data_IF_743022832998
#
_entry.id   IF_743022832998
#
_cell.length_a   1.000
_cell.length_b   1.000
_cell.length_c   1.000
_cell.angle_alpha   90.00
_cell.angle_beta   90.00
_cell.angle_gamma   90.00
#
_symmetry.space_group_name_H-M   'P 1'
#
loop_
_entity.id
_entity.type
_entity.pdbx_description
1 polymer ?
#
# COMPACT_ATOMS: atom_id res chain seq x y z
N UNK A 1 -9.25 -10.37 -13.68
CA UNK A 1 -9.57 -9.81 -15.25
C UNK A 1 -10.03 -8.24 -15.04
N UNK A 2 -8.92 -7.54 -15.47
CA UNK A 2 -9.50 -5.68 -14.80
C UNK A 2 -10.61 -5.31 -15.81
N UNK A 3 -11.33 -5.78 -16.92
CA UNK A 3 -12.24 -5.90 -17.72
C UNK A 3 -13.19 -5.81 -16.84
N UNK A 4 -13.56 -7.27 -16.23
CA UNK A 4 -14.89 -7.47 -15.01
C UNK A 4 -14.51 -6.71 -14.32
N UNK A 5 -13.62 -5.81 -13.47
CA UNK A 5 -13.73 -4.83 -12.22
C UNK A 5 -14.50 -4.45 -13.24
N UNK A 6 -14.34 -3.54 -14.19
CA UNK A 6 -14.82 -2.25 -14.77
C UNK A 6 -16.57 -2.12 -14.68
N UNK A 7 -16.56 -3.70 -15.42
CA UNK A 7 -17.81 -3.71 -15.47
C UNK A 7 -18.95 -4.04 -14.54
N UNK A 8 -18.32 -4.41 -13.35
CA UNK A 8 -18.93 -4.55 -12.35
C UNK A 8 -18.88 -2.82 -11.50
N UNK A 9 -18.48 -2.13 -11.58
CA UNK A 9 -18.40 -0.51 -11.02
C UNK A 9 -19.36 -0.40 -11.85
N UNK A 10 -19.07 -0.57 -13.60
CA UNK A 10 -20.63 0.48 -14.17
C UNK A 10 -21.80 0.15 -13.75
N UNK A 11 -21.96 -1.37 -13.73
CA UNK A 11 -23.07 -1.71 -13.25
C UNK A 11 -23.45 -0.86 -12.03
N UNK A 12 -22.56 -1.50 -10.79
CA UNK A 12 -22.79 -0.44 -9.52
C UNK A 12 -23.11 0.67 -9.48
N UNK A 13 -22.75 1.55 -10.35
CA UNK A 13 -23.18 3.27 -10.80
C UNK A 13 -24.16 3.21 -11.26
N UNK A 14 -25.02 2.24 -12.22
CA UNK A 14 -26.06 2.52 -13.15
C UNK A 14 -27.16 2.11 -12.04
N UNK A 15 -27.18 1.09 -11.20
CA UNK A 15 -28.00 0.47 -10.54
C UNK A 15 -28.18 1.60 -9.24
N UNK A 16 -27.03 1.86 -8.72
CA UNK A 16 -27.89 3.05 -7.50
C UNK A 16 -27.86 4.56 -7.79
N UNK A 17 -27.62 4.95 -9.13
CA UNK A 17 -27.90 6.06 -10.28
C UNK A 17 -27.41 7.67 -8.93
N UNK A 18 -26.18 7.10 -8.75
CA UNK A 18 -25.48 8.32 -7.94
C UNK A 18 -23.78 8.21 -8.27
N UNK A 19 -23.37 9.27 -8.42
CA UNK A 19 -21.43 9.15 -8.67
C UNK A 19 -20.93 8.63 -7.83
N UNK A 20 -19.94 8.07 -8.59
CA UNK A 20 -18.79 6.81 -7.69
C UNK A 20 -18.46 7.62 -6.14
N UNK A 21 -17.57 8.92 -6.45
CA UNK A 21 -17.76 9.50 -5.46
C UNK A 21 -18.89 9.51 -3.92
N UNK A 22 -19.98 9.73 -4.71
CA UNK A 22 -20.86 9.65 -3.19
C UNK A 22 -21.03 8.09 -2.67
N UNK A 23 -20.97 6.90 -3.58
CA UNK A 23 -21.50 5.88 -3.21
C UNK A 23 -19.56 5.68 -2.67
N UNK A 24 -18.57 5.62 -2.91
CA UNK A 24 -17.52 5.61 -1.97
C UNK A 24 -17.82 6.23 -0.42
N UNK A 25 -18.25 7.64 -0.49
CA UNK A 25 -18.74 7.94 0.56
C UNK A 25 -19.90 7.47 1.64
N UNK A 26 -21.03 6.66 1.14
CA UNK A 26 -21.99 6.09 1.67
C UNK A 26 -20.95 4.94 2.25
N UNK A 27 -19.94 4.00 1.53
CA UNK A 27 -18.94 2.77 2.02
C UNK A 27 -18.98 3.06 3.28
N UNK A 28 -17.55 4.56 3.23
CA UNK A 28 -16.83 4.67 4.23
C UNK A 28 -17.64 4.96 5.39
N UNK A 29 -18.94 5.83 4.83
CA UNK A 29 -19.55 6.18 6.48
C UNK A 29 -20.16 4.35 6.89
N UNK A 30 -20.12 3.40 6.51
CA UNK A 30 -20.01 1.96 7.03
C UNK A 30 -19.40 1.50 7.49
N UNK A 31 -17.90 1.49 6.95
CA UNK A 31 -16.86 0.50 7.12
C UNK A 31 -16.02 1.01 7.84
N UNK A 32 -15.60 2.42 7.52
CA UNK A 32 -14.82 3.73 8.13
C UNK A 32 -14.11 4.11 7.03
N UNK A 33 -12.78 4.80 6.76
CA UNK A 33 -12.47 5.75 6.19
C UNK A 33 -11.09 4.72 5.86
N UNK A 34 -10.70 4.49 4.71
CA UNK A 34 -9.67 3.60 3.94
C UNK A 34 -8.65 4.45 3.04
N UNK A 35 -7.88 5.06 3.14
CA UNK A 35 -6.74 5.87 2.21
C UNK A 35 -5.78 4.85 2.05
N UNK A 36 -5.75 5.17 0.37
CA UNK A 36 -4.59 4.14 0.05
C UNK A 36 -3.29 5.28 -0.77
N UNK A 37 -2.61 4.62 -1.19
CA UNK A 37 -1.07 5.23 -2.44
C UNK A 37 -0.49 4.20 -2.47
N UNK A 38 -0.53 4.23 -3.90
CA UNK A 38 0.88 3.46 -4.63
C UNK A 38 2.14 4.53 -4.87
N UNK A 39 3.36 4.22 -4.52
CA UNK A 39 4.39 4.61 -5.31
C UNK A 39 5.38 3.81 -5.98
N UNK A 40 5.93 4.17 -6.64
CA UNK A 40 7.35 3.59 -7.62
C UNK A 40 8.63 4.15 -7.33
N UNK A 41 9.04 3.03 -6.93
CA UNK A 41 10.56 3.97 -6.70
C UNK A 41 11.48 3.07 -7.50
N UNK A 42 12.75 4.06 -8.37
CA UNK A 42 13.69 3.53 -9.35
C UNK A 42 14.88 3.46 -8.39
N UNK A 43 15.44 1.88 -8.31
CA UNK A 43 16.55 1.39 -7.92
C UNK A 43 17.83 1.06 -8.76
N UNK A 44 19.19 1.29 -7.97
CA UNK A 44 20.06 0.87 -8.77
C UNK A 44 20.01 -0.92 -8.61
N UNK A 45 20.33 -1.85 -9.21
CA UNK A 45 20.78 -3.22 -8.82
C UNK A 45 21.20 -3.02 -7.68
N UNK A 46 22.05 -2.32 -7.00
CA UNK A 46 22.74 -2.58 -5.78
C UNK A 46 21.43 -1.80 -4.82
N UNK A 47 21.56 -0.66 -4.72
CA UNK A 47 19.64 -0.79 -4.26
C UNK A 47 19.01 -1.89 -3.81
N UNK A 48 18.36 -2.40 -5.14
CA UNK A 48 17.34 -3.58 -5.19
C UNK A 48 18.24 -4.34 -4.21
N UNK A 49 19.20 -5.32 -4.79
CA UNK A 49 20.07 -6.23 -3.78
C UNK A 49 19.63 -5.89 -2.10
N UNK A 50 20.25 -4.52 -1.83
CA UNK A 50 19.90 -3.97 -0.03
C UNK A 50 18.85 -4.46 0.05
N UNK A 51 17.73 -3.72 -0.74
CA UNK A 51 16.31 -3.44 -0.21
C UNK A 51 15.93 -5.33 -0.35
N UNK A 52 16.40 -5.93 -0.70
CA UNK A 52 16.10 -7.32 -0.43
C UNK A 52 16.04 -8.39 0.94
N UNK A 53 17.35 -7.83 0.74
CA UNK A 53 17.86 -8.01 2.02
C UNK A 53 17.21 -8.01 3.50
N UNK A 54 17.42 -6.46 3.10
CA UNK A 54 16.90 -5.78 3.89
C UNK A 54 15.17 -6.38 4.61
N UNK A 55 14.12 -6.74 3.34
CA UNK A 55 12.81 -6.96 3.71
C UNK A 55 12.90 -8.57 4.09
N UNK A 56 14.16 -9.39 3.56
CA UNK A 56 13.72 -10.46 4.29
C UNK A 56 13.72 -10.62 5.63
N UNK A 57 14.58 -9.70 6.31
CA UNK A 57 14.56 -9.48 7.76
C UNK A 57 12.90 -9.06 8.75
N UNK A 58 12.46 -9.49 9.68
CA UNK A 58 11.05 -8.69 9.72
C UNK A 58 11.46 -7.68 10.23
N UNK A 59 10.79 -6.49 9.56
CA UNK A 59 10.68 -4.92 10.30
C UNK A 59 10.17 -4.68 11.31
N UNK A 60 11.10 -4.02 12.24
CA UNK A 60 9.88 -4.39 13.77
C UNK A 60 9.29 -2.75 13.38
N UNK A 61 10.04 -1.87 12.59
CA UNK A 61 8.90 -0.79 12.30
C UNK A 61 9.00 -0.22 11.04
N UNK A 62 7.74 0.81 10.77
CA UNK A 62 7.86 1.40 9.80
C UNK A 62 7.17 2.79 10.07
N UNK A 63 8.18 3.91 9.93
CA UNK A 63 7.49 5.14 9.89
C UNK A 63 7.30 5.40 11.24
N UNK A 64 8.07 5.10 12.37
CA UNK A 64 7.86 5.21 13.89
C UNK A 64 6.69 4.19 14.31
N UNK A 65 5.85 3.64 13.17
CA UNK A 65 4.99 2.66 14.13
C UNK A 65 5.30 1.11 13.93
N UNK A 66 5.42 0.58 15.34
CA UNK A 66 5.53 -0.74 15.41
C UNK A 66 4.36 -1.75 14.33
N UNK A 67 5.12 -2.48 14.06
CA UNK A 67 4.82 -3.44 13.18
C UNK A 67 4.25 -4.52 14.46
N UNK A 68 2.85 -4.78 13.72
CA UNK A 68 2.30 -5.86 14.39
C UNK A 68 2.53 -7.47 14.07
N UNK A 69 2.47 -7.57 12.40
CA UNK A 69 2.07 -8.46 11.74
C UNK A 69 3.02 -8.50 10.09
N UNK A 70 3.80 -9.53 10.12
CA UNK A 70 5.03 -9.70 8.43
C UNK A 70 3.95 -10.33 7.46
N UNK A 71 3.40 -10.05 6.56
CA UNK A 71 3.06 -11.30 5.64
C UNK A 71 3.99 -11.60 4.31
N UNK A 72 4.44 -12.34 3.64
CA UNK A 72 5.05 -12.60 2.35
C UNK A 72 4.35 -13.45 1.54
N UNK A 73 2.82 -13.62 1.31
CA UNK A 73 2.51 -14.25 -0.10
C UNK A 73 3.25 -13.39 -1.13
N UNK A 74 2.75 -11.96 -1.63
CA UNK A 74 3.34 -11.67 -2.79
C UNK A 74 3.85 -10.28 -2.38
N UNK A 75 5.25 -10.33 -1.55
CA UNK A 75 6.02 -9.33 -1.56
C UNK A 75 5.70 -9.38 0.06
N UNK A 76 6.59 -8.13 0.67
CA UNK A 76 6.85 -8.26 2.25
C UNK A 76 5.85 -6.89 2.70
N UNK A 77 4.57 -7.53 3.30
CA UNK A 77 3.57 -6.58 4.11
C UNK A 77 3.93 -6.65 5.38
N UNK A 78 4.20 -5.29 5.89
CA UNK A 78 4.18 -5.23 7.01
C UNK A 78 2.28 -4.58 7.61
N UNK A 79 2.22 -4.88 8.31
CA UNK A 79 0.95 -4.64 9.26
C UNK A 79 1.08 -4.00 10.36
N UNK A 80 0.77 -2.74 10.89
CA UNK A 80 1.09 -2.07 11.77
C UNK A 80 -0.05 -1.81 13.25
N UNK A 81 0.83 -1.36 14.24
CA UNK A 81 -0.36 -1.55 15.44
C UNK A 81 -1.48 -0.47 15.23
N UNK A 82 -1.31 0.35 14.30
CA UNK A 82 -2.64 1.29 14.54
C UNK A 82 -3.70 0.85 13.18
N UNK A 83 -3.48 -0.53 12.39
CA UNK A 83 -4.15 -0.93 11.60
C UNK A 83 -3.45 -0.57 9.98
N UNK A 84 -2.87 0.56 10.06
CA UNK A 84 -2.06 1.07 9.06
C UNK A 84 -1.35 0.04 8.49
N UNK A 85 -1.08 -0.74 6.60
CA UNK A 85 -0.26 -1.03 6.41
C UNK A 85 0.54 -0.68 5.39
N UNK A 86 1.25 -1.67 4.99
CA UNK A 86 2.79 -0.93 3.75
C UNK A 86 2.92 -2.49 3.14
N UNK A 87 3.29 -2.66 1.51
CA UNK A 87 3.77 -3.73 0.73
C UNK A 87 4.53 -3.00 0.20
N UNK A 88 5.45 -3.50 0.22
CA UNK A 88 6.64 -3.87 -0.81
C UNK A 88 6.97 -4.60 -1.50
N UNK A 89 6.81 -4.65 -2.81
CA UNK A 89 6.91 -5.72 -3.79
C UNK A 89 7.97 -5.27 -4.96
N UNK A 90 9.65 -6.68 -5.22
CA UNK A 90 9.90 -5.59 -6.22
C UNK A 90 9.49 -6.51 -7.65
N UNK A 91 9.23 -5.34 -8.59
CA UNK A 91 9.04 -6.16 -10.00
C UNK A 91 10.28 -7.67 -10.76
N UNK A 92 9.57 -8.22 -11.18
CA UNK A 92 10.87 -9.18 -11.69
C UNK A 92 11.67 -8.66 -12.75
N UNK A 93 10.84 -7.60 -13.80
CA UNK A 93 11.25 -7.85 -14.80
C UNK A 93 12.27 -6.23 -15.11
N UNK A 94 11.75 -5.38 -14.27
CA UNK A 94 11.89 -3.75 -14.45
C UNK A 94 13.01 -3.38 -13.10
N UNK A 95 13.46 -2.93 -12.92
CA UNK A 95 14.54 -2.17 -11.67
C UNK A 95 14.12 -1.21 -10.47
N UNK A 96 12.14 -1.67 -10.72
CA UNK A 96 10.90 -0.77 -9.69
C UNK A 96 10.79 -1.73 -8.80
N UNK A 97 10.81 -1.19 -7.84
CA UNK A 97 9.94 -1.41 -6.38
C UNK A 97 8.20 -0.34 -6.00
N UNK A 98 7.50 -1.46 -6.13
CA UNK A 98 5.98 -0.64 -5.57
C UNK A 98 5.95 -0.86 -4.19
N UNK A 99 5.61 0.50 -4.09
CA UNK A 99 5.39 0.26 -2.81
C UNK A 99 3.67 0.93 -2.33
N UNK A 100 3.12 0.62 -1.65
CA UNK A 100 1.91 0.24 -1.20
C UNK A 100 1.58 1.09 0.34
N UNK A 101 0.92 1.86 0.52
CA UNK A 101 0.73 2.59 1.86
C UNK A 101 -0.88 2.49 2.37
N UNK A 102 -1.53 2.14 3.41
CA UNK A 102 -2.98 2.20 3.57
C UNK A 102 -3.03 2.31 4.60
N UNK A 103 -3.83 3.76 5.33
CA UNK A 103 -4.20 4.39 6.69
C UNK A 103 -5.70 4.52 6.92
N UNK A 104 -6.07 5.00 7.78
CA UNK A 104 -6.95 5.55 8.27
C UNK A 104 -7.36 7.26 8.12
N UNK A 105 -6.20 7.70 7.90
CA UNK A 105 -6.50 9.09 7.87
C UNK A 105 -5.13 9.03 7.06
N UNK A 106 -5.06 10.66 6.71
CA UNK A 106 -4.21 11.44 5.97
C UNK A 106 -2.68 11.34 6.54
N UNK A 107 -2.42 12.04 7.91
CA UNK A 107 -1.74 12.35 7.98
C UNK A 107 -0.78 10.71 8.12
N UNK A 108 -1.25 9.76 8.87
CA UNK A 108 -0.71 8.87 8.65
C UNK A 108 -0.44 8.39 7.42
N UNK A 109 -1.37 8.25 6.25
CA UNK A 109 -0.65 8.03 5.06
C UNK A 109 0.41 8.66 4.07
N UNK A 110 0.16 9.99 4.36
CA UNK A 110 0.90 10.87 4.30
C UNK A 110 2.74 10.76 4.99
N UNK A 111 3.01 9.84 5.93
CA UNK A 111 3.78 9.45 7.05
C UNK A 111 4.77 8.64 6.42
N UNK A 112 3.46 7.84 6.60
CA UNK A 112 3.73 6.62 5.25
C UNK A 112 4.33 6.39 4.13
N UNK A 113 3.76 7.64 3.24
CA UNK A 113 4.36 7.76 1.97
C UNK A 113 5.89 8.49 2.04
N UNK A 114 6.15 9.51 2.83
CA UNK A 114 7.18 10.44 2.89
C UNK A 114 8.45 9.16 3.39
N UNK A 115 8.29 8.72 4.55
CA UNK A 115 9.19 7.62 4.55
C UNK A 115 9.63 6.15 3.98
N UNK A 116 8.48 6.20 3.18
CA UNK A 116 8.36 4.51 2.50
C UNK A 116 9.83 4.57 1.68
N UNK A 117 10.10 5.08 1.04
CA UNK A 117 11.09 5.19 0.40
C UNK A 117 12.34 4.71 0.95
N UNK A 118 12.65 5.84 2.18
CA UNK A 118 14.13 5.28 2.60
C UNK A 118 14.11 3.98 3.83
N UNK A 119 12.79 3.71 4.10
CA UNK A 119 11.94 2.26 4.45
C UNK A 119 12.59 1.38 3.92
N UNK A 120 12.30 1.10 2.37
CA UNK A 120 12.39 0.50 1.29
C UNK A 120 14.34 -0.13 0.91
N UNK A 121 15.09 1.19 1.06
CA UNK A 121 16.21 1.75 0.73
C UNK A 121 17.27 0.76 1.99
N UNK A 122 16.40 1.08 3.12
CA UNK A 122 16.81 0.74 4.41
C UNK A 122 17.61 1.80 4.99
N UNK A 123 17.80 2.88 4.65
CA UNK A 123 18.02 3.88 5.15
C UNK A 123 17.82 4.80 6.13
#
# INVERSE_FOLDING_TARGET
DGIIACLLVAEMVAMQKKPIARILSDLYAKVGTYLTRRLNFKLTEEEKTRAIANMKNDPKTVAGYKVSKVIRVDGTKCVLENDAWVLVRFSGTEPVVRFYAEARDEATLKKLCAEGEAFVKGV
#
